data_IF_987036969842
#
_entry.id   IF_987036969842
#
_cell.length_a   1.000
_cell.length_b   1.000
_cell.length_c   1.000
_cell.angle_alpha   90.00
_cell.angle_beta   90.00
_cell.angle_gamma   90.00
#
_symmetry.space_group_name_H-M   'P 1'
#
loop_
_entity.id
_entity.type
_entity.pdbx_description
1 polymer ?
#
# COMPACT_ATOMS: atom_id res chain seq x y z
N UNK A 1 3.94 -2.15 17.53
CA UNK A 1 4.73 -1.95 16.19
C UNK A 1 4.71 -0.46 15.65
N UNK A 2 6.01 -0.44 15.43
CA UNK A 2 5.92 0.99 14.57
C UNK A 2 5.83 1.12 13.20
N UNK A 3 5.42 2.05 12.64
CA UNK A 3 5.17 2.00 11.12
C UNK A 3 6.74 2.28 10.41
N UNK A 4 7.92 2.43 10.98
CA UNK A 4 9.10 2.95 10.29
C UNK A 4 9.50 1.09 10.68
N UNK A 5 9.56 0.10 11.30
CA UNK A 5 9.77 -0.42 11.79
C UNK A 5 9.49 -1.36 10.77
N UNK A 6 8.62 -1.71 10.39
CA UNK A 6 7.47 -2.26 9.19
C UNK A 6 8.11 -1.57 7.84
N UNK A 7 8.54 -0.53 7.73
CA UNK A 7 8.97 -0.03 6.18
C UNK A 7 10.52 -0.17 6.11
N UNK A 8 11.32 -0.36 7.19
CA UNK A 8 12.51 -0.84 7.13
C UNK A 8 12.37 -2.63 6.77
N UNK A 9 11.59 -3.45 7.52
CA UNK A 9 11.66 -4.82 6.91
C UNK A 9 11.39 -4.91 5.34
N UNK A 10 10.64 -4.02 4.93
CA UNK A 10 10.50 -4.20 3.49
C UNK A 10 11.34 -4.20 2.55
N UNK A 11 12.20 -2.45 3.21
CA UNK A 11 13.85 -2.35 2.93
C UNK A 11 14.37 -3.54 2.68
N UNK A 12 14.82 -4.19 3.42
CA UNK A 12 15.46 -5.17 4.05
C UNK A 12 15.45 -6.28 3.15
N UNK A 13 14.22 -6.52 2.35
CA UNK A 13 13.76 -7.73 1.88
C UNK A 13 13.92 -7.12 0.17
N UNK A 14 14.11 -5.71 0.01
CA UNK A 14 14.92 -5.76 -1.14
C UNK A 14 13.85 -4.87 -2.25
N UNK A 15 12.20 -4.55 -1.26
CA UNK A 15 11.12 -4.17 -1.61
C UNK A 15 10.69 -2.93 -1.07
N UNK A 16 11.13 -1.77 -2.27
CA UNK A 16 10.98 -0.18 -2.35
C UNK A 16 9.83 0.44 -1.49
N UNK A 17 9.86 1.40 -0.41
CA UNK A 17 9.06 1.66 -0.29
C UNK A 17 8.49 3.41 -0.23
N UNK A 18 7.24 3.80 -0.05
CA UNK A 18 7.00 5.32 0.15
C UNK A 18 5.87 5.81 0.99
N UNK A 19 6.36 7.04 1.82
CA UNK A 19 4.92 7.05 2.59
C UNK A 19 3.78 7.40 2.54
N UNK A 20 2.69 7.12 2.57
CA UNK A 20 1.70 7.36 2.31
C UNK A 20 0.65 8.45 3.18
N UNK A 21 -0.01 9.09 2.92
CA UNK A 21 -0.86 9.56 4.36
C UNK A 21 -1.76 8.88 5.11
N UNK A 22 -2.46 8.88 6.03
CA UNK A 22 -2.60 7.87 7.24
C UNK A 22 -4.35 8.34 7.55
N UNK A 23 -4.92 7.88 8.73
CA UNK A 23 -6.21 7.92 8.86
C UNK A 23 -5.83 8.50 10.38
N UNK A 24 -6.20 9.32 10.72
CA UNK A 24 -6.27 10.28 12.24
C UNK A 24 -7.17 9.23 12.96
N UNK A 25 -7.26 9.72 14.80
CA UNK A 25 -8.40 9.02 15.52
C UNK A 25 -9.89 9.18 14.78
N UNK A 26 -9.85 10.67 14.77
CA UNK A 26 -11.57 11.06 13.96
C UNK A 26 -11.70 10.34 12.85
N UNK A 27 -10.72 9.71 12.37
CA UNK A 27 -11.18 8.70 10.91
C UNK A 27 -11.24 9.85 9.71
N UNK A 28 -10.79 10.99 10.02
CA UNK A 28 -10.48 11.87 8.72
C UNK A 28 -8.85 11.70 8.13
N UNK A 29 -8.36 11.93 6.89
CA UNK A 29 -7.33 11.82 6.46
C UNK A 29 -6.28 12.91 6.64
N UNK A 30 -4.96 12.42 7.32
CA UNK A 30 -3.95 13.45 7.37
C UNK A 30 -3.63 14.74 6.45
N UNK A 31 -3.98 14.25 5.53
CA UNK A 31 -4.12 15.23 4.19
C UNK A 31 -4.87 16.53 4.49
N UNK A 32 -4.21 18.17 3.50
CA UNK A 32 -5.33 19.10 3.74
C UNK A 32 -6.50 18.87 3.74
N UNK A 33 -7.10 17.90 2.88
CA UNK A 33 -8.42 17.73 2.54
C UNK A 33 -9.28 17.01 3.79
N UNK A 34 -8.20 16.54 4.46
CA UNK A 34 -9.25 15.90 5.99
C UNK A 34 -10.52 15.19 5.64
N UNK A 35 -11.28 15.43 6.23
CA UNK A 35 -12.79 14.37 5.85
C UNK A 35 -13.40 14.32 4.77
N UNK A 36 -12.76 15.64 3.85
CA UNK A 36 -13.21 15.99 1.79
C UNK A 36 -12.49 14.94 1.30
N UNK A 37 -11.26 14.00 2.08
CA UNK A 37 -10.06 13.68 1.04
C UNK A 37 -11.42 12.43 0.44
N UNK A 38 -11.59 11.82 -0.45
CA UNK A 38 -11.56 10.54 -1.50
C UNK A 38 -11.07 9.92 -1.40
N UNK A 39 -9.79 9.76 -0.78
CA UNK A 39 -8.77 8.57 -0.90
C UNK A 39 -8.40 8.41 0.64
N UNK A 40 -8.82 8.53 1.50
CA UNK A 40 -7.88 8.71 3.01
C UNK A 40 -7.09 7.94 3.19
N UNK A 41 -6.16 8.39 3.55
CA UNK A 41 -5.37 7.27 4.01
C UNK A 41 -4.54 6.51 2.92
N UNK A 42 -4.83 6.44 1.73
CA UNK A 42 -4.30 5.58 1.19
C UNK A 42 -3.80 6.31 -0.47
N UNK A 43 -3.31 7.35 -0.41
CA UNK A 43 -2.23 8.28 -1.40
C UNK A 43 -1.25 8.93 -0.78
N UNK A 44 -0.48 8.96 -1.79
CA UNK A 44 0.91 9.55 -1.23
C UNK A 44 1.10 10.64 -0.73
N UNK A 45 2.16 10.92 0.12
CA UNK A 45 2.50 11.99 0.80
C UNK A 45 3.45 12.53 0.45
N UNK A 46 4.46 11.87 -0.46
CA UNK A 46 5.20 12.85 -1.49
C UNK A 46 5.04 12.86 -2.61
N UNK A 47 5.68 13.60 -3.29
CA UNK A 47 5.84 14.01 -5.20
C UNK A 47 6.66 12.92 -6.00
N UNK A 48 6.68 12.74 -7.15
CA UNK A 48 7.14 11.65 -7.49
C UNK A 48 7.27 10.37 -7.10
N UNK A 49 6.68 9.72 -6.34
CA UNK A 49 6.35 8.58 -5.46
C UNK A 49 7.01 7.71 -6.00
N UNK A 50 6.70 7.16 -7.24
CA UNK A 50 7.00 5.84 -7.70
C UNK A 50 8.37 6.44 -8.01
N UNK A 51 9.76 6.98 -8.62
CA UNK A 51 10.76 7.44 -8.58
C UNK A 51 11.36 7.37 -6.97
N UNK A 52 10.84 8.26 -6.48
CA UNK A 52 10.92 8.41 -4.86
C UNK A 52 11.41 6.98 -3.83
N UNK A 53 10.28 6.51 -4.21
CA UNK A 53 10.29 4.95 -3.14
C UNK A 53 11.65 4.24 -3.77
N UNK A 54 12.52 3.78 -1.82
CA UNK A 54 13.58 3.41 -2.12
C UNK A 54 13.55 2.06 -0.92
N UNK A 55 14.56 1.90 -0.75
CA UNK A 55 14.96 0.77 0.25
C UNK A 55 16.13 1.53 0.84
N UNK A 56 16.77 2.82 0.75
CA UNK A 56 17.46 2.94 1.26
C UNK A 56 17.33 3.59 3.39
N UNK A 57 17.60 2.85 4.41
CA UNK A 57 17.40 3.21 5.39
C UNK A 57 17.76 4.78 5.91
N UNK A 58 18.46 5.48 5.31
CA UNK A 58 18.73 7.09 5.89
C UNK A 58 17.18 7.80 5.59
N UNK A 59 17.28 7.40 3.90
CA UNK A 59 15.24 8.24 3.49
C UNK A 59 14.55 7.46 4.34
N UNK A 60 14.25 6.43 4.57
CA UNK A 60 12.91 5.76 4.92
C UNK A 60 13.20 6.35 6.71
N UNK A 61 13.89 6.54 7.17
CA UNK A 61 14.41 6.99 8.56
C UNK A 61 13.55 8.58 8.78
N UNK A 62 14.27 9.09 7.45
CA UNK A 62 13.92 10.48 7.52
C UNK A 62 12.69 10.62 7.44
N UNK A 63 11.80 10.02 6.50
CA UNK A 63 10.45 10.16 6.30
C UNK A 63 9.57 9.95 7.75
N UNK A 64 9.89 8.30 8.22
CA UNK A 64 9.14 8.50 9.38
C UNK A 64 9.30 8.81 10.41
N UNK A 65 10.51 9.55 10.60
CA UNK A 65 10.80 10.82 11.79
C UNK A 65 9.71 11.94 11.79
N UNK A 66 9.50 12.26 10.23
CA UNK A 66 8.78 13.60 10.22
C UNK A 66 6.92 13.26 9.95
N UNK A 67 6.92 11.73 9.63
CA UNK A 67 5.55 11.29 9.95
C UNK A 67 5.02 10.02 10.42
N UNK A 68 5.47 10.02 12.17
CA UNK A 68 5.81 8.76 12.36
C UNK A 68 4.15 7.30 12.23
N UNK A 69 3.30 8.14 11.78
CA UNK A 69 2.00 7.41 11.47
C UNK A 69 1.82 6.88 10.58
N UNK A 70 2.62 7.41 9.18
CA UNK A 70 2.35 7.52 7.92
C UNK A 70 2.24 6.08 7.14
N UNK A 71 1.14 5.85 6.41
CA UNK A 71 1.07 4.51 6.06
C UNK A 71 2.33 4.44 5.35
N UNK A 72 2.49 3.14 4.53
CA UNK A 72 3.54 2.15 3.97
C UNK A 72 2.38 2.09 2.50
N UNK A 73 3.51 3.07 1.27
CA UNK A 73 3.49 2.17 -0.11
C UNK A 73 4.17 1.60 -0.39
N UNK A 74 3.92 0.51 -1.47
CA UNK A 74 4.92 0.08 -2.29
C UNK A 74 4.44 -0.12 -3.59
N UNK A 75 5.41 0.27 -4.38
CA UNK A 75 5.32 0.74 -5.85
C UNK A 75 5.21 -0.78 -6.59
N UNK A 76 3.99 -1.22 -7.84
CA UNK A 76 4.03 -1.94 -8.47
C UNK A 76 4.63 -2.15 -9.79
N UNK A 77 4.91 -3.36 -10.16
CA UNK A 77 5.39 -3.15 -11.74
C UNK A 77 7.43 -3.53 -11.71
N UNK A 78 7.85 -3.11 -12.23
CA UNK A 78 9.68 -3.46 -12.40
C UNK A 78 9.96 -3.04 -11.56
N UNK A 79 9.95 -1.41 -10.86
CA UNK A 79 10.73 -0.92 -9.30
C UNK A 79 10.66 -2.18 -8.15
N UNK A 80 9.65 -2.84 -8.03
CA UNK A 80 9.25 -3.83 -6.87
C UNK A 80 9.49 -5.17 -7.22
N UNK A 81 9.17 -5.55 -8.07
CA UNK A 81 9.16 -7.02 -9.26
C UNK A 81 7.90 -7.14 -8.59
N UNK A 82 6.83 -5.99 -8.31
CA UNK A 82 5.55 -7.21 -7.55
C UNK A 82 4.30 -6.90 -8.52
N UNK A 83 3.33 -7.36 -8.30
CA UNK A 83 1.83 -6.88 -8.81
C UNK A 83 0.89 -7.42 -7.75
N UNK A 84 -0.19 -6.56 -7.88
CA UNK A 84 -0.87 -6.62 -7.22
C UNK A 84 -2.45 -7.33 -8.02
N UNK A 85 -3.25 -8.04 -7.24
CA UNK A 85 -4.41 -7.94 -8.19
C UNK A 85 -5.42 -8.16 -6.56
N UNK A 86 -6.61 -7.17 -7.16
CA UNK A 86 -7.11 -6.85 -6.28
C UNK A 86 -8.54 -7.32 -6.84
N UNK A 87 -9.24 -7.60 -5.93
CA UNK A 87 -10.41 -8.30 -6.16
C UNK A 87 -11.47 -7.98 -5.48
N UNK A 88 -12.09 -6.56 -5.96
CA UNK A 88 -13.35 -6.15 -5.33
C UNK A 88 -15.14 -6.16 -5.67
N UNK A 89 -14.72 -7.39 -3.67
CA UNK A 89 -16.30 -7.82 -4.20
C UNK A 89 -17.58 -7.00 -4.29
N UNK A 90 -17.70 -5.40 -4.12
CA UNK A 90 -18.31 -4.28 -4.39
C UNK A 90 -18.73 -4.48 -5.68
N UNK A 91 -17.67 -4.84 -6.79
CA UNK A 91 -18.39 -5.25 -8.33
C UNK A 91 -17.99 -5.77 -8.68
N UNK A 92 -18.72 -7.03 -8.13
CA UNK A 92 -18.15 -8.81 -8.21
C UNK A 92 -17.17 -9.19 -8.76
N UNK A 93 -15.88 -8.64 -7.85
CA UNK A 93 -14.46 -9.22 -8.23
C UNK A 93 -14.58 -10.98 -8.18
N UNK A 94 -15.19 -11.07 -7.08
CA UNK A 94 -15.16 -12.52 -6.37
C UNK A 94 -15.90 -13.60 -7.56
N UNK A 95 -16.77 -13.23 -8.19
CA UNK A 95 -17.23 -14.01 -9.20
C UNK A 95 -16.37 -14.08 -10.25
N UNK A 96 -16.07 -12.54 -10.76
CA UNK A 96 -14.61 -12.30 -12.03
C UNK A 96 -13.26 -13.29 -11.25
N UNK A 97 -12.94 -13.26 -10.43
CA UNK A 97 -12.04 -14.12 -9.84
C UNK A 97 -12.29 -15.80 -10.58
N UNK A 98 -13.57 -16.34 -9.40
CA UNK A 98 -14.04 -17.58 -9.83
C UNK A 98 -13.64 -18.11 -11.16
N UNK A 99 -14.47 -17.34 -12.02
CA UNK A 99 -14.89 -16.91 -13.40
C UNK A 99 -12.75 -17.45 -14.36
N UNK A 100 -12.09 -16.65 -14.09
CA UNK A 100 -11.30 -16.75 -14.50
C UNK A 100 -10.05 -17.61 -14.07
N UNK A 101 -10.28 -18.42 -12.58
CA UNK A 101 -9.73 -19.31 -12.08
C UNK A 101 -10.30 -20.97 -12.47
N UNK A 102 -12.14 -20.66 -13.39
CA UNK A 102 -12.30 -22.04 -13.83
C UNK A 102 -11.75 -21.65 -15.33
N UNK A 103 -11.18 -20.66 -15.81
CA UNK A 103 -11.14 -21.15 -17.06
C UNK A 103 -9.12 -21.61 -17.15
N UNK A 104 -8.57 -20.18 -16.35
CA UNK A 104 -7.33 -20.39 -16.57
C UNK A 104 -6.42 -21.00 -15.35
N UNK A 105 -7.27 -21.80 -14.65
CA UNK A 105 -6.20 -22.46 -13.73
C UNK A 105 -6.28 -21.74 -11.84
N UNK A 106 -5.73 -22.60 -11.39
CA UNK A 106 -5.67 -21.80 -9.99
C UNK A 106 -4.40 -20.60 -9.69
N UNK A 107 -4.83 -19.95 -9.07
CA UNK A 107 -3.79 -18.64 -8.49
C UNK A 107 -2.54 -19.49 -8.06
N UNK A 108 -0.94 -18.77 -8.18
CA UNK A 108 -0.36 -18.86 -7.84
C UNK A 108 -0.32 -18.73 -6.54
N UNK A 109 0.47 -19.54 -5.07
CA UNK A 109 0.34 -19.54 -3.76
C UNK A 109 1.39 -17.91 -3.48
N UNK A 110 0.79 -17.04 -2.94
CA UNK A 110 1.69 -15.60 -2.74
C UNK A 110 1.18 -14.89 -1.38
N UNK A 111 1.02 -14.21 -1.00
CA UNK A 111 0.61 -13.40 -0.32
C UNK A 111 -0.58 -12.54 -0.64
N UNK A 112 -2.06 -12.65 0.79
CA UNK A 112 -3.20 -12.48 0.18
C UNK A 112 -3.11 -11.65 1.42
N UNK A 113 -3.84 -10.69 1.37
CA UNK A 113 -4.74 -9.70 2.46
C UNK A 113 -6.07 -9.34 2.37
N UNK A 114 -6.79 -9.60 3.17
CA UNK A 114 -8.33 -8.83 3.36
C UNK A 114 -8.56 -8.12 3.34
N UNK A 115 -8.92 -6.74 2.61
CA UNK A 115 -8.45 -5.29 2.74
C UNK A 115 -10.17 -4.92 3.53
N UNK A 116 -10.45 -3.57 4.30
CA UNK A 116 -11.39 -3.46 5.06
C UNK A 116 -12.88 -3.38 4.22
N UNK A 117 -13.02 -3.19 3.11
CA UNK A 117 -14.02 -4.17 2.40
C UNK A 117 -14.84 -5.41 2.27
N UNK A 118 -13.94 -5.84 2.39
CA UNK A 118 -13.36 -7.80 2.80
C UNK A 118 -12.83 -8.28 1.13
N UNK A 119 -12.70 -7.72 0.17
CA UNK A 119 -11.93 -7.77 -1.04
C UNK A 119 -10.55 -8.29 -0.66
#
# INVERSE_FOLDING_TARGET
MKMIDEALRYAKAGIPVFPLHWLKQDGTCSCRLGDMCQAKGKHPRIKNWSDEATTDVAKITGWWNQTPLANIGIPMGEKSGLVALDVDTRHDGDKSLTDLVAEYGALPKTITATTGSGG
#
